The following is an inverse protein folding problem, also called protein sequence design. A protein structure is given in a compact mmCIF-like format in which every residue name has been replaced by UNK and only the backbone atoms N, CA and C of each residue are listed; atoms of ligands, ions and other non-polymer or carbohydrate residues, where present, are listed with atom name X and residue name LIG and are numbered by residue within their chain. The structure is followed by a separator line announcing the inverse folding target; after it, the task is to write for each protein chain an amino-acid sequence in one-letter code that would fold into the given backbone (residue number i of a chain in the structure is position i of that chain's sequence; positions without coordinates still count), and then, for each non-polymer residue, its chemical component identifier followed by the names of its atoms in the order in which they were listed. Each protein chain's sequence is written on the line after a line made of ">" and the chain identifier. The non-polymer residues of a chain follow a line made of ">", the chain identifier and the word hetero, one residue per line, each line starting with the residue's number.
data_IF_263330045180
#
_entry.id   IF_263330045180
#
_cell.length_a   1.000
_cell.length_b   1.000
_cell.length_c   1.000
_cell.angle_alpha   90.00
_cell.angle_beta   90.00
_cell.angle_gamma   90.00
#
_symmetry.space_group_name_H-M   'P 1'
#
loop_
_entity.id
_entity.type
_entity.pdbx_description
1 polymer ?
#
# COMPACT_ATOMS: atom_id res chain seq x y z
N UNK A 1 -45.18 -12.89 7.77
CA UNK A 1 -44.24 -13.02 8.08
C UNK A 1 -42.66 -13.13 7.66
N UNK A 2 -43.04 -13.54 6.94
CA UNK A 2 -41.65 -13.83 5.77
C UNK A 2 -40.97 -12.92 4.99
N UNK A 3 -42.25 -12.11 3.91
CA UNK A 3 -41.92 -10.96 3.48
C UNK A 3 -41.50 -9.76 4.37
N UNK A 4 -41.26 -9.47 5.49
CA UNK A 4 -41.19 -8.47 7.04
C UNK A 4 -39.89 -8.64 6.43
N UNK A 5 -39.80 -10.10 6.86
CA UNK A 5 -38.07 -10.75 7.17
C UNK A 5 -37.13 -10.39 6.29
N UNK A 6 -37.57 -10.97 4.80
CA UNK A 6 -37.01 -10.52 3.76
C UNK A 6 -36.76 -9.10 3.41
N UNK A 7 -37.62 -8.11 3.69
CA UNK A 7 -37.35 -6.92 3.94
C UNK A 7 -36.45 -6.64 5.05
N UNK A 8 -36.21 -6.56 5.35
CA UNK A 8 -35.62 -6.44 6.61
C UNK A 8 -34.15 -6.87 6.40
N UNK A 9 -34.26 -7.76 6.30
CA UNK A 9 -32.14 -8.52 5.64
C UNK A 9 -31.92 -7.82 4.54
N UNK A 10 -32.51 -7.43 3.55
CA UNK A 10 -32.47 -6.34 2.84
C UNK A 10 -32.05 -5.57 3.21
N UNK A 11 -32.86 -4.94 4.05
CA UNK A 11 -32.18 -3.52 4.74
C UNK A 11 -31.14 -3.76 5.50
N UNK A 12 -30.77 -4.31 6.13
CA UNK A 12 -29.05 -4.86 7.16
C UNK A 12 -28.31 -5.06 5.78
N UNK A 13 -28.31 -5.55 4.88
CA UNK A 13 -27.24 -5.71 3.85
C UNK A 13 -26.65 -4.35 2.73
N UNK A 14 -27.95 -3.51 2.95
CA UNK A 14 -27.78 -2.23 2.44
C UNK A 14 -27.08 -1.47 3.06
N UNK A 15 -27.33 -1.69 4.70
CA UNK A 15 -26.69 -0.66 5.64
C UNK A 15 -25.15 -1.00 6.20
N UNK A 16 -24.74 -2.26 5.97
CA UNK A 16 -22.93 -2.93 6.06
C UNK A 16 -22.20 -2.55 5.35
N UNK A 17 -21.79 -0.79 6.08
CA UNK A 17 -20.16 -0.61 5.36
C UNK A 17 -19.28 -1.62 4.72
N UNK A 18 -19.63 -1.34 3.33
CA UNK A 18 -18.20 -2.31 2.78
C UNK A 18 -16.87 -2.37 3.40
N UNK A 19 -16.95 -3.20 4.27
CA UNK A 19 -15.62 -3.58 5.15
C UNK A 19 -14.44 -3.91 4.15
N UNK A 20 -13.64 -3.09 2.74
CA UNK A 20 -12.73 -3.45 2.02
C UNK A 20 -11.56 -3.85 2.80
N UNK A 21 -10.91 -4.99 2.61
CA UNK A 21 -9.95 -5.35 2.58
C UNK A 21 -9.00 -5.49 2.22
N UNK A 22 -8.85 -3.96 1.61
CA UNK A 22 -7.84 -3.30 0.47
C UNK A 22 -6.88 -2.16 1.48
N UNK A 23 -5.92 -1.67 0.72
CA UNK A 23 -5.24 -0.98 1.52
C UNK A 23 -5.22 0.44 1.15
N UNK A 24 -5.53 1.59 1.95
CA UNK A 24 -5.73 2.40 2.01
C UNK A 24 -4.87 3.20 1.08
N UNK A 25 -5.22 4.91 0.57
CA UNK A 25 -4.42 5.37 -0.76
C UNK A 25 -2.82 5.61 -0.23
N UNK A 26 -2.08 5.95 1.63
CA UNK A 26 -1.63 6.20 1.71
C UNK A 26 -0.44 4.60 1.58
N UNK A 27 -0.70 3.97 1.73
CA UNK A 27 -0.71 2.32 1.90
C UNK A 27 -0.29 1.84 0.40
N UNK A 28 -0.82 2.42 -0.60
CA UNK A 28 -0.75 2.43 -2.13
C UNK A 28 0.57 3.29 -2.61
N UNK A 29 0.40 4.60 -1.73
CA UNK A 29 1.48 5.47 -2.25
C UNK A 29 3.10 4.26 -1.55
N UNK A 30 3.21 4.16 -0.24
CA UNK A 30 3.87 3.52 0.09
C UNK A 30 4.70 3.01 -0.82
N UNK A 31 3.74 1.97 -0.75
CA UNK A 31 4.14 0.74 -2.16
C UNK A 31 4.61 0.63 -2.87
N UNK A 32 3.95 1.78 -3.78
CA UNK A 32 4.58 2.25 -4.91
C UNK A 32 5.82 3.37 -5.21
N UNK A 33 6.35 4.08 -4.18
CA UNK A 33 7.77 4.52 -3.44
C UNK A 33 8.93 3.21 -2.95
N UNK A 34 8.22 2.20 -2.22
CA UNK A 34 9.23 1.17 -2.15
C UNK A 34 9.74 0.50 -3.68
N UNK A 35 8.33 -0.13 -4.61
CA UNK A 35 9.00 -0.51 -5.59
C UNK A 35 9.57 0.48 -6.74
N UNK A 36 9.39 1.81 -6.79
CA UNK A 36 9.86 2.86 -7.65
C UNK A 36 11.34 2.80 -7.14
N UNK A 37 12.21 2.94 -6.07
CA UNK A 37 13.05 2.76 -5.30
C UNK A 37 13.75 1.46 -5.97
N UNK A 38 13.31 0.09 -5.27
CA UNK A 38 14.09 -1.08 -5.89
C UNK A 38 14.19 -1.19 -6.83
N UNK A 39 13.47 -0.64 -8.27
CA UNK A 39 13.73 -1.09 -9.68
C UNK A 39 15.06 0.39 -9.93
N UNK A 40 14.76 1.26 -9.29
CA UNK A 40 16.17 2.33 -9.36
C UNK A 40 16.93 1.83 -9.23
N UNK A 41 17.70 1.82 -7.85
CA UNK A 41 18.28 1.18 -6.86
C UNK A 41 18.82 -0.46 -7.42
N UNK A 42 18.25 -1.46 -7.66
CA UNK A 42 18.85 -2.55 -7.40
C UNK A 42 18.58 -3.50 -8.83
N UNK A 43 17.66 -2.93 -9.52
CA UNK A 43 17.43 -3.74 -10.82
C UNK A 43 18.34 -2.54 -11.82
N UNK A 44 17.91 -1.56 -11.78
CA UNK A 44 18.72 -0.22 -12.91
C UNK A 44 20.16 -0.12 -12.68
N UNK A 45 20.57 0.17 -11.38
CA UNK A 45 21.73 -0.03 -10.18
C UNK A 45 21.57 1.64 -10.81
N UNK A 46 20.88 2.77 -10.58
CA UNK A 46 20.67 4.15 -10.87
C UNK A 46 20.67 4.61 -9.23
N UNK A 47 21.43 4.95 -8.64
CA UNK A 47 21.52 5.35 -7.24
C UNK A 47 21.07 6.64 -7.63
N UNK A 48 21.37 7.45 -8.04
CA UNK A 48 20.88 9.21 -8.36
C UNK A 48 19.55 9.17 -8.88
N UNK A 49 19.20 8.43 -9.61
CA UNK A 49 17.30 8.55 -9.29
C UNK A 49 16.70 7.65 -8.21
N UNK A 50 17.49 6.70 -7.87
CA UNK A 50 16.97 6.23 -6.49
C UNK A 50 16.67 7.08 -5.45
N UNK A 51 17.84 8.00 -5.03
CA UNK A 51 17.96 8.82 -3.88
C UNK A 51 16.78 9.58 -3.21
N UNK A 52 16.17 10.63 -4.59
CA UNK A 52 15.05 11.38 -4.14
C UNK A 52 13.84 10.20 -2.94
N UNK A 53 13.74 9.21 -3.04
CA UNK A 53 13.26 7.98 -2.63
C UNK A 53 13.43 7.63 -1.03
N UNK A 54 14.14 7.56 -0.95
CA UNK A 54 15.31 8.21 1.01
C UNK A 54 14.86 9.75 1.25
N UNK A 55 14.31 9.68 2.40
CA UNK A 55 14.53 10.81 3.22
C UNK A 55 16.32 11.34 3.45
N UNK A 56 15.94 11.79 3.91
CA UNK A 56 17.19 13.22 4.54
C UNK A 56 18.27 12.34 5.48
N UNK A 57 17.79 11.13 5.58
CA UNK A 57 18.63 10.47 6.75
C UNK A 57 17.75 9.20 6.30
N UNK A 58 18.85 8.21 5.64
CA UNK A 58 18.53 6.71 5.46
C UNK A 58 19.54 5.64 6.07
N UNK A 59 19.14 5.04 6.94
CA UNK A 59 20.15 4.04 7.53
C UNK A 59 20.26 3.01 7.16
N UNK A 60 21.31 2.49 6.23
CA UNK A 60 21.58 1.23 5.92
C UNK A 60 21.71 0.26 6.86
N UNK A 61 20.97 -1.24 7.13
CA UNK A 61 21.03 -2.33 7.80
C UNK A 61 22.20 -3.59 7.29
N UNK A 62 22.09 -3.35 5.66
CA UNK A 62 23.10 -3.76 5.43
C UNK A 62 24.26 -4.16 5.05
N UNK A 63 25.16 -4.80 5.88
CA UNK A 63 26.23 -4.83 5.45
C UNK A 63 26.92 -5.03 3.94
N UNK A 64 26.72 -5.68 3.51
CA UNK A 64 26.60 -6.00 2.15
C UNK A 64 26.57 -4.86 1.02
N UNK A 65 25.56 -3.86 1.19
CA UNK A 65 25.26 -2.45 0.45
C UNK A 65 26.36 -2.02 0.42
N UNK A 66 26.80 -1.42 -0.98
CA UNK A 66 27.43 -0.67 -1.65
C UNK A 66 27.41 0.78 -1.18
N UNK A 67 28.25 1.50 -1.06
CA UNK A 67 28.14 3.09 -0.51
C UNK A 67 27.77 3.73 -2.07
#
# INVERSE_FOLDING_TARGET
>A
MLKKTIVAFALFCALTPAVFAGNSENEQLNKKNVIDFYNKALNDKDFAAARPYLGDRYIQHNPMAKD
#
